data_IF_258243149863
#
_entry.id   IF_258243149863
#
_cell.length_a   1.000
_cell.length_b   1.000
_cell.length_c   1.000
_cell.angle_alpha   90.00
_cell.angle_beta   90.00
_cell.angle_gamma   90.00
#
_symmetry.space_group_name_H-M   'P 1'
#
loop_
_entity.id
_entity.type
_entity.pdbx_description
1 polymer ?
#
# COMPACT_ATOMS: atom_id res chain seq x y z
N UNK A 1 13.89 -1.90 4.33
CA UNK A 1 13.60 -2.82 5.05
C UNK A 1 13.75 -2.65 6.70
N UNK A 2 14.41 -1.99 7.72
CA UNK A 2 14.08 -1.72 8.82
C UNK A 2 13.44 -0.23 9.17
N UNK A 3 12.87 0.37 7.86
CA UNK A 3 12.02 1.18 8.36
C UNK A 3 10.48 0.73 8.03
N UNK A 4 9.90 -0.04 7.50
CA UNK A 4 8.47 -0.66 6.75
C UNK A 4 8.33 -1.52 7.52
N UNK A 5 9.60 -2.60 8.81
CA UNK A 5 9.48 -2.85 9.62
C UNK A 5 9.07 -1.66 10.86
N UNK A 6 9.40 -0.73 11.40
CA UNK A 6 8.83 0.27 12.27
C UNK A 6 7.63 0.69 12.38
N UNK A 7 7.28 0.73 10.61
CA UNK A 7 5.69 1.26 10.31
C UNK A 7 4.80 0.45 10.70
N UNK A 8 4.77 -0.87 9.89
CA UNK A 8 4.07 -1.94 10.50
C UNK A 8 3.77 -2.73 11.97
N UNK A 9 5.28 -2.20 12.62
CA UNK A 9 5.08 -2.15 14.02
C UNK A 9 4.48 -1.27 15.00
N UNK A 10 4.45 -0.20 14.43
CA UNK A 10 4.24 0.86 15.05
C UNK A 10 2.11 1.04 14.65
N UNK A 11 1.45 0.63 13.87
CA UNK A 11 0.94 0.41 13.06
C UNK A 11 -0.42 -0.35 14.33
N UNK A 12 0.79 -1.64 14.62
CA UNK A 12 -0.08 -2.96 15.19
C UNK A 12 -0.10 -2.60 16.50
N UNK A 13 0.40 -1.27 17.58
CA UNK A 13 0.16 -0.55 18.68
C UNK A 13 -0.86 0.36 18.79
N UNK A 14 -1.32 0.82 17.85
CA UNK A 14 -1.84 1.99 18.01
C UNK A 14 -3.33 2.23 17.58
N UNK A 15 -3.63 0.61 17.67
CA UNK A 15 -5.38 0.65 17.40
C UNK A 15 -5.99 1.15 18.74
N UNK A 16 -6.60 2.68 18.29
CA UNK A 16 -7.84 2.79 19.49
C UNK A 16 -8.87 1.91 18.91
N UNK A 17 -9.59 1.13 19.06
CA UNK A 17 -10.91 0.52 18.57
C UNK A 17 -11.96 2.05 18.60
N UNK A 18 -11.72 2.59 17.58
CA UNK A 18 -12.44 3.91 17.03
C UNK A 18 -13.51 3.21 16.26
N UNK A 19 -14.53 3.02 16.55
CA UNK A 19 -15.66 1.56 16.32
C UNK A 19 -16.05 2.39 14.76
N UNK A 20 -15.71 2.18 13.44
CA UNK A 20 -15.86 1.64 12.64
C UNK A 20 -16.98 1.39 12.31
N UNK A 21 -18.25 1.18 12.98
CA UNK A 21 -19.13 0.47 13.93
C UNK A 21 -20.20 0.50 12.28
N UNK A 22 -19.52 0.63 11.20
CA UNK A 22 -20.94 0.40 9.98
C UNK A 22 -20.20 -0.41 8.99
N UNK A 23 -19.88 -1.53 8.87
CA UNK A 23 -19.59 -1.94 7.06
C UNK A 23 -20.85 -2.55 7.11
N UNK A 24 -21.76 -1.55 6.00
CA UNK A 24 -22.90 -1.81 5.06
C UNK A 24 -22.80 -3.08 4.49
N UNK A 25 -21.95 -3.29 4.23
CA UNK A 25 -21.71 -4.59 3.51
C UNK A 25 -21.03 -6.08 3.50
N UNK A 26 -21.11 -5.87 4.94
CA UNK A 26 -20.17 -6.65 5.77
C UNK A 26 -20.28 -8.54 5.37
N UNK A 27 -21.63 -8.60 5.07
CA UNK A 27 -21.96 -9.98 4.88
C UNK A 27 -21.29 -10.24 3.51
N UNK A 28 -21.53 -9.53 2.67
CA UNK A 28 -21.00 -9.86 1.25
C UNK A 28 -19.16 -10.10 1.22
N UNK A 29 -19.29 -8.56 1.90
CA UNK A 29 -17.57 -8.77 1.96
C UNK A 29 -16.94 -9.98 2.60
N UNK A 30 -17.60 -10.42 3.63
CA UNK A 30 -16.93 -11.78 4.16
C UNK A 30 -17.32 -12.92 3.11
N UNK A 31 -18.17 -12.73 2.18
CA UNK A 31 -18.36 -13.97 1.68
C UNK A 31 -17.28 -13.99 0.34
N UNK A 32 -16.97 -12.89 0.06
CA UNK A 32 -15.39 -12.63 -0.88
C UNK A 32 -14.21 -12.78 -0.14
N UNK A 33 -14.01 -12.58 0.91
CA UNK A 33 -13.06 -12.47 1.60
C UNK A 33 -12.75 -14.23 2.10
N UNK A 34 -13.44 -15.34 2.25
CA UNK A 34 -13.73 -16.50 2.10
C UNK A 34 -13.31 -16.91 0.75
N UNK A 35 -13.95 -16.42 -0.59
CA UNK A 35 -13.19 -16.64 -1.85
C UNK A 35 -11.82 -16.35 -2.15
N UNK A 36 -11.49 -15.20 -1.37
CA UNK A 36 -10.38 -15.10 -1.67
C UNK A 36 -9.27 -15.47 -0.98
N UNK A 37 -9.78 -16.06 0.18
CA UNK A 37 -8.75 -16.67 1.51
C UNK A 37 -8.68 -18.21 1.12
N UNK A 38 -10.02 -18.80 0.06
CA UNK A 38 -9.70 -20.33 -0.49
C UNK A 38 -8.96 -20.03 -1.75
N UNK A 39 -9.09 -19.13 -2.54
CA UNK A 39 -8.04 -18.80 -3.68
C UNK A 39 -6.38 -18.56 -2.61
N UNK A 40 -6.16 -17.81 -2.17
CA UNK A 40 -4.61 -17.68 -1.74
C UNK A 40 -4.03 -18.87 -0.59
N UNK A 41 -5.00 -19.73 -0.26
CA UNK A 41 -4.89 -20.76 0.32
C UNK A 41 -4.56 -22.12 -0.72
N UNK A 42 -4.97 -22.23 -1.80
CA UNK A 42 -5.23 -23.28 -2.94
C UNK A 42 -3.58 -22.88 -3.80
N UNK A 43 -3.51 -21.42 -4.25
CA UNK A 43 -2.87 -21.12 -5.05
C UNK A 43 -1.82 -19.81 -4.96
N UNK A 44 -2.13 -19.12 -4.44
CA UNK A 44 -1.23 -17.48 -4.24
C UNK A 44 -0.38 -18.15 -3.23
N UNK A 45 -0.95 -18.36 -2.24
CA UNK A 45 0.27 -18.95 -0.61
C UNK A 45 1.20 -20.27 -1.25
N UNK A 46 0.71 -21.04 -2.13
CA UNK A 46 1.81 -22.38 -2.19
C UNK A 46 2.79 -21.59 -3.26
N UNK A 47 2.35 -20.94 -4.41
CA UNK A 47 3.24 -20.07 -5.08
C UNK A 47 4.57 -19.02 -4.45
N UNK A 48 3.95 -18.24 -3.62
CA UNK A 48 4.56 -17.48 -2.79
C UNK A 48 5.53 -18.11 -1.80
N UNK A 49 5.07 -19.09 -1.42
CA UNK A 49 6.43 -19.74 -0.19
C UNK A 49 7.34 -20.58 -1.75
N UNK A 50 6.32 -20.74 -2.61
CA UNK A 50 7.93 -21.52 -3.30
C UNK A 50 8.94 -20.54 -3.85
N UNK A 51 8.24 -19.25 -4.54
CA UNK A 51 9.00 -17.57 -5.00
C UNK A 51 10.60 -17.71 -3.71
N UNK A 52 9.87 -17.71 -2.41
CA UNK A 52 10.50 -17.34 -1.11
C UNK A 52 11.79 -18.40 -0.58
N UNK A 53 11.15 -19.40 -0.50
CA UNK A 53 12.21 -20.40 -0.80
C UNK A 53 13.33 -20.66 -1.86
N UNK A 54 13.32 -20.39 -2.95
CA UNK A 54 13.55 -20.82 -3.94
C UNK A 54 14.64 -19.08 -4.88
N UNK A 55 13.99 -18.18 -4.61
CA UNK A 55 14.43 -17.16 -5.38
C UNK A 55 15.47 -16.02 -3.70
N UNK A 56 16.75 -16.27 -4.10
CA UNK A 56 17.55 -15.26 -2.98
C UNK A 56 17.00 -14.28 -2.73
N UNK A 57 17.33 -13.97 -1.45
CA UNK A 57 16.51 -11.97 -1.11
C UNK A 57 17.25 -11.16 -1.69
N UNK A 58 18.64 -11.07 -1.86
CA UNK A 58 18.82 -9.82 -3.18
C UNK A 58 17.95 -9.67 -4.44
N UNK A 59 18.04 -10.84 -4.95
CA UNK A 59 16.93 -11.04 -6.39
C UNK A 59 15.51 -10.51 -5.83
N UNK A 60 14.82 -10.98 -4.82
CA UNK A 60 13.61 -10.34 -4.33
C UNK A 60 13.65 -9.27 -3.96
N UNK A 61 14.14 -8.38 -3.78
CA UNK A 61 14.79 -7.01 -3.46
C UNK A 61 15.18 -6.01 -4.67
N UNK A 62 16.06 -6.56 -5.71
CA UNK A 62 15.61 -6.02 -6.90
C UNK A 62 14.27 -6.21 -7.62
N UNK A 63 13.20 -7.37 -7.88
CA UNK A 63 12.27 -7.24 -8.07
C UNK A 63 11.14 -5.63 -7.74
N UNK A 64 11.57 -5.86 -5.97
CA UNK A 64 10.60 -5.24 -5.98
C UNK A 64 11.13 -3.62 -5.70
N UNK A 65 12.29 -3.22 -5.92
CA UNK A 65 13.17 -2.04 -6.24
C UNK A 65 12.39 -1.65 -8.00
N UNK A 66 12.50 -2.79 -8.72
CA UNK A 66 12.02 -2.55 -10.26
C UNK A 66 10.53 -1.96 -10.29
N UNK A 67 9.71 -2.67 -9.21
CA UNK A 67 8.79 -2.16 -9.23
C UNK A 67 7.73 -0.78 -8.80
N UNK A 68 8.93 -0.79 -7.74
CA UNK A 68 9.07 0.67 -7.25
C UNK A 68 9.23 1.65 -7.93
N UNK A 69 10.13 1.67 -8.84
CA UNK A 69 10.66 2.55 -9.63
C UNK A 69 9.46 2.67 -10.89
N UNK A 70 8.94 1.77 -11.28
CA UNK A 70 7.91 2.16 -11.99
C UNK A 70 6.96 3.11 -11.63
N UNK A 71 6.64 2.81 -9.80
CA UNK A 71 5.20 3.42 -9.57
C UNK A 71 5.89 5.04 -9.21
N UNK A 72 7.28 5.40 -9.49
CA UNK A 72 7.71 6.53 -8.88
C UNK A 72 6.92 7.38 -10.12
N UNK A 73 7.15 7.37 -11.21
CA UNK A 73 6.07 8.45 -12.26
C UNK A 73 4.93 8.54 -11.89
N UNK A 74 4.09 7.83 -11.57
CA UNK A 74 2.90 7.69 -10.53
C UNK A 74 2.52 8.53 -9.33
N UNK A 75 4.03 8.02 -8.29
CA UNK A 75 3.84 8.93 -7.56
C UNK A 75 4.26 10.36 -7.62
N UNK A 76 5.18 10.64 -8.68
CA UNK A 76 5.50 12.10 -8.89
C UNK A 76 4.43 12.79 -9.24
N UNK A 77 3.35 12.23 -10.15
CA UNK A 77 2.09 12.61 -11.12
C UNK A 77 0.95 13.00 -9.42
N UNK A 78 0.87 12.03 -8.95
CA UNK A 78 0.07 12.30 -7.76
C UNK A 78 0.28 13.65 -7.02
N UNK A 79 1.94 13.60 -6.24
CA UNK A 79 2.58 14.68 -5.67
C UNK A 79 1.84 16.21 -6.34
N UNK A 80 2.61 16.02 -7.52
CA UNK A 80 1.83 17.78 -8.31
C UNK A 80 0.56 17.67 -7.99
N UNK A 81 -0.51 16.59 -8.11
CA UNK A 81 -2.17 17.04 -8.40
C UNK A 81 -2.78 17.32 -6.92
N UNK A 82 -1.79 16.96 -5.75
CA UNK A 82 -1.97 17.11 -4.28
C UNK A 82 -1.39 18.59 -3.76
N UNK A 83 -0.97 19.09 -5.28
CA UNK A 83 0.02 20.46 -4.65
C UNK A 83 1.40 20.35 -4.08
N UNK A 84 2.05 19.91 -4.11
CA UNK A 84 3.49 19.06 -3.26
C UNK A 84 4.49 18.93 -4.79
N UNK A 85 4.85 20.12 -4.95
CA UNK A 85 5.98 19.95 -6.04
C UNK A 85 7.15 19.48 -5.53
N UNK A 86 7.47 19.57 -4.78
CA UNK A 86 8.98 19.15 -3.96
C UNK A 86 9.20 17.43 -3.73
N UNK A 87 8.19 17.28 -3.36
CA UNK A 87 7.83 15.99 -3.36
C UNK A 87 7.82 15.38 -4.50
N UNK A 88 7.15 15.84 -5.26
CA UNK A 88 7.03 15.69 -6.96
C UNK A 88 8.36 15.18 -7.37
N UNK A 89 9.10 16.11 -7.55
CA UNK A 89 10.63 16.46 -7.93
C UNK A 89 11.66 15.45 -7.30
N UNK A 90 11.48 14.72 -5.78
CA UNK A 90 11.98 14.16 -5.46
C UNK A 90 11.77 12.69 -6.26
N UNK A 91 10.31 12.40 -6.33
CA UNK A 91 9.97 11.08 -6.90
C UNK A 91 10.55 10.85 -8.81
N UNK A 92 10.54 12.11 -9.04
CA UNK A 92 10.82 12.01 -10.38
C UNK A 92 12.67 11.64 -10.51
N UNK A 93 12.93 12.44 -9.93
CA UNK A 93 14.72 12.20 -10.01
C UNK A 93 14.88 10.98 -8.84
N UNK A 94 14.33 10.14 -8.48
CA UNK A 94 14.16 8.77 -7.76
C UNK A 94 14.20 7.78 -8.80
N UNK A 95 13.26 8.07 -9.90
CA UNK A 95 12.72 7.46 -11.21
C UNK A 95 13.79 8.01 -11.90
N UNK A 96 14.60 8.27 -11.95
CA UNK A 96 16.08 8.66 -13.01
C UNK A 96 16.91 8.11 -12.88
N UNK A 97 17.41 8.47 -11.18
CA UNK A 97 18.46 7.76 -10.99
C UNK A 97 18.42 6.43 -10.83
N UNK A 98 17.28 6.00 -10.17
CA UNK A 98 17.06 4.64 -10.82
C UNK A 98 16.97 3.74 -11.71
N UNK A 99 16.67 4.58 -12.71
CA UNK A 99 16.42 4.15 -14.33
C UNK A 99 17.76 4.02 -14.93
N UNK A 100 18.65 4.95 -14.25
CA UNK A 100 19.79 5.49 -14.88
C UNK A 100 21.13 4.62 -14.40
N UNK A 101 21.00 5.16 -13.38
CA UNK A 101 22.17 3.95 -12.37
C UNK A 101 21.70 2.96 -11.93
N UNK A 102 20.74 2.75 -11.47
CA UNK A 102 20.24 1.45 -10.98
C UNK A 102 19.58 0.38 -11.76
N UNK A 103 20.40 0.60 -13.07
CA UNK A 103 20.11 -0.28 -14.02
C UNK A 103 18.53 -0.74 -14.19
N UNK A 104 17.82 0.22 -14.74
CA UNK A 104 16.18 -0.01 -14.93
C UNK A 104 15.40 0.09 -13.86
N UNK A 105 16.04 0.53 -12.29
CA UNK A 105 15.18 0.44 -11.07
C UNK A 105 16.05 -0.75 -10.23
N UNK A 106 16.38 -1.96 -10.86
CA UNK A 106 16.97 -2.98 -10.39
C UNK A 106 17.81 -2.77 -9.06
N UNK A 107 18.49 -1.78 -9.20
CA UNK A 107 19.15 -1.05 -7.56
C UNK A 107 18.67 0.44 -7.25
N UNK A 108 18.03 0.45 -6.06
CA UNK A 108 17.56 1.82 -5.42
C UNK A 108 18.99 2.56 -4.78
N UNK A 109 19.80 3.37 -6.35
CA UNK A 109 20.31 3.98 -5.72
C UNK A 109 20.20 5.45 -5.49
N UNK A 110 19.04 5.52 -5.66
CA UNK A 110 18.59 6.83 -4.61
C UNK A 110 18.41 7.29 -3.44
N UNK A 111 17.84 6.21 -2.82
CA UNK A 111 17.92 6.00 -1.50
C UNK A 111 19.20 5.91 -0.85
N UNK A 112 20.30 5.65 -1.55
CA UNK A 112 21.58 5.35 -0.78
C UNK A 112 22.49 7.52 -1.46
N UNK A 113 21.46 8.05 -2.17
CA UNK A 113 21.88 9.51 -2.48
C UNK A 113 20.93 10.40 -1.47
N UNK A 114 20.25 9.58 -0.87
CA UNK A 114 18.97 10.22 0.50
C UNK A 114 17.56 10.85 -0.17
N UNK A 115 17.81 10.67 -1.20
CA UNK A 115 16.29 11.12 -1.51
C UNK A 115 15.10 9.85 -0.84
N UNK A 116 14.20 10.58 -0.53
CA UNK A 116 13.07 9.67 0.44
C UNK A 116 12.13 9.10 -0.89
N UNK A 117 11.31 7.85 -0.49
CA UNK A 117 11.01 7.04 -0.99
C UNK A 117 9.00 7.76 -0.40
N UNK A 118 8.02 8.15 -1.38
CA UNK A 118 7.25 8.19 -1.42
C UNK A 118 5.77 7.21 -1.44
N UNK A 119 5.12 6.89 -1.61
CA UNK A 119 3.79 5.75 -1.88
C UNK A 119 2.42 6.66 -1.97
N UNK A 120 2.21 7.49 -3.25
CA UNK A 120 0.86 8.06 -3.96
C UNK A 120 0.14 7.53 -4.87
N UNK A 121 -0.90 7.20 -4.98
CA UNK A 121 -2.27 6.98 -5.54
C UNK A 121 -3.07 8.03 -6.26
N UNK A 122 -3.76 7.94 -7.23
CA UNK A 122 -4.91 9.00 -7.18
C UNK A 122 -5.99 9.10 -6.36
N UNK A 123 -6.25 7.63 -5.89
CA UNK A 123 -7.20 7.71 -4.68
C UNK A 123 -6.69 8.03 -3.53
N UNK A 124 -5.70 8.39 -2.92
CA UNK A 124 -5.06 9.35 -1.97
C UNK A 124 -5.54 10.66 -2.88
N UNK A 125 -4.66 11.06 -3.75
CA UNK A 125 -5.09 12.49 -4.76
C UNK A 125 -6.46 13.08 -4.28
N UNK A 126 -7.74 11.70 -4.82
CA UNK A 126 -8.95 12.36 -4.53
C UNK A 126 -9.43 12.41 -3.01
N UNK A 127 -8.76 11.39 -2.09
CA UNK A 127 -8.74 11.93 -0.37
C UNK A 127 -8.67 13.37 0.06
N UNK A 128 -7.41 13.63 -0.36
CA UNK A 128 -6.92 15.07 -0.19
C UNK A 128 -7.82 15.88 -1.28
N UNK A 129 -8.48 15.94 -1.99
CA UNK A 129 -8.99 16.90 -2.39
C UNK A 129 -10.73 16.86 -2.12
N UNK A 130 -10.97 15.96 -1.23
CA UNK A 130 -11.82 15.98 -0.12
C UNK A 130 -13.06 15.01 -0.61
N UNK A 131 -12.75 14.16 -1.57
CA UNK A 131 -13.46 13.09 -2.00
C UNK A 131 -13.33 12.13 -0.43
N UNK A 132 -14.77 11.38 0.39
CA UNK A 132 -14.33 10.70 1.50
C UNK A 132 -14.29 9.17 0.59
N UNK A 133 -13.58 8.34 1.16
CA UNK A 133 -13.20 7.05 1.36
C UNK A 133 -14.59 5.88 0.72
N UNK A 134 -15.53 6.16 1.19
CA UNK A 134 -17.05 5.39 1.43
C UNK A 134 -16.80 4.39 2.37
N UNK A 135 -18.03 3.47 1.83
CA UNK A 135 -18.09 2.28 2.39
C UNK A 135 -16.64 1.34 1.92
N UNK A 136 -16.15 0.51 3.62
CA UNK A 136 -15.05 -0.57 2.96
C UNK A 136 -16.18 -1.82 1.81
N UNK A 137 -15.54 -2.33 0.93
CA UNK A 137 -15.24 -3.31 0.09
C UNK A 137 -14.38 -4.11 0.02
N UNK A 138 -14.83 -5.33 -0.19
CA UNK A 138 -13.83 -6.20 -0.42
C UNK A 138 -14.08 -6.45 -1.87
N UNK A 139 -12.85 -6.94 -2.83
CA UNK A 139 -13.13 -7.15 -3.93
C UNK A 139 -12.68 -8.58 -4.58
N UNK A 140 -13.15 -9.35 -4.96
CA UNK A 140 -13.00 -11.01 -5.61
C UNK A 140 -11.33 -10.39 -6.42
N UNK A 141 -10.24 -11.26 -6.09
CA UNK A 141 -8.99 -11.22 -6.36
C UNK A 141 -8.03 -10.02 -5.91
N UNK A 142 -8.48 -8.60 -5.85
CA UNK A 142 -8.13 -7.50 -5.64
C UNK A 142 -7.91 -7.12 -4.01
N UNK A 143 -8.69 -7.95 -3.00
CA UNK A 143 -9.03 -7.89 -2.00
C UNK A 143 -9.26 -6.54 -1.25
N UNK A 144 -8.90 -5.55 -0.08
CA UNK A 144 -9.43 -4.37 0.27
C UNK A 144 -9.65 -3.57 -0.63
N UNK A 145 -10.82 -2.23 -0.90
CA UNK A 145 -11.00 -1.12 -1.65
C UNK A 145 -12.25 -0.68 -0.94
N UNK A 146 -12.46 0.75 -1.45
CA UNK A 146 -13.53 1.61 -1.26
C UNK A 146 -14.07 1.99 -3.03
N UNK A 147 -14.70 2.91 -2.77
CA UNK A 147 -15.59 3.68 -3.64
C UNK A 147 -14.79 4.39 -4.44
N UNK A 148 -13.67 4.80 -3.57
CA UNK A 148 -13.24 5.93 -4.19
C UNK A 148 -11.21 5.54 -4.63
N UNK A 149 -10.98 3.90 -4.56
CA UNK A 149 -9.85 3.29 -4.82
C UNK A 149 -10.46 2.69 -6.08
N UNK A 150 -11.90 2.28 -6.56
CA UNK A 150 -12.15 1.80 -7.35
C UNK A 150 -12.56 2.52 -9.08
N UNK A 151 -12.23 4.20 -8.24
CA UNK A 151 -12.04 4.90 -9.47
C UNK A 151 -10.74 5.15 -9.75
N UNK A 152 -9.95 5.37 -8.07
CA UNK A 152 -8.70 5.87 -8.04
C UNK A 152 -7.46 4.74 -8.94
N UNK A 153 -7.70 3.87 -8.82
CA UNK A 153 -6.74 2.52 -9.53
C UNK A 153 -6.49 1.76 -10.54
N UNK A 154 -7.98 2.79 -11.40
CA UNK A 154 -7.88 2.76 -13.04
C UNK A 154 -6.69 3.74 -13.56
N UNK A 155 -6.90 5.17 -13.15
CA UNK A 155 -6.03 6.14 -13.31
C UNK A 155 -5.03 5.97 -12.68
N UNK A 156 -4.28 5.44 -11.91
CA UNK A 156 -3.00 5.11 -11.26
C UNK A 156 -2.21 4.30 -12.19
N UNK A 157 -3.14 3.64 -13.15
CA UNK A 157 -2.00 2.70 -13.97
C UNK A 157 -2.46 2.74 -14.94
N UNK A 158 -3.08 3.94 -15.45
CA UNK A 158 -2.73 4.81 -16.53
C UNK A 158 -1.72 5.73 -16.61
N UNK A 159 -1.50 6.33 -15.29
CA UNK A 159 -0.63 7.24 -15.03
C UNK A 159 1.01 6.62 -15.29
N UNK A 160 0.99 5.61 -14.07
CA UNK A 160 2.24 4.97 -14.08
C UNK A 160 2.93 3.86 -15.55
N UNK A 161 1.89 3.87 -16.35
CA UNK A 161 2.32 3.58 -17.58
C UNK A 161 1.65 1.98 -17.83
N UNK A 162 1.23 1.23 -16.74
CA UNK A 162 1.01 0.09 -16.84
C UNK A 162 -0.24 -0.33 -18.12
N UNK A 163 -0.73 0.25 -18.15
CA UNK A 163 -1.88 0.33 -19.59
C UNK A 163 -1.37 0.77 -20.27
N UNK A 164 -0.41 0.96 -20.59
CA UNK A 164 0.08 1.27 -22.02
C UNK A 164 1.29 0.34 -22.66
N UNK A 165 1.03 -0.66 -21.87
CA UNK A 165 1.82 -2.29 -22.40
C UNK A 165 0.88 -2.44 -23.26
N UNK A 166 0.78 -2.96 -24.51
CA UNK A 166 -0.24 -3.17 -25.78
C UNK A 166 -0.31 -4.34 -25.59
N UNK A 167 1.33 -5.10 -25.09
CA UNK A 167 1.25 -6.67 -25.74
C UNK A 167 0.31 -7.20 -23.94
N UNK A 168 -0.81 -7.86 -24.22
CA UNK A 168 -1.37 -8.23 -23.09
C UNK A 168 -0.77 -9.28 -22.18
N UNK A 169 0.39 -10.22 -22.98
CA UNK A 169 0.65 -11.21 -22.21
C UNK A 169 1.63 -11.06 -21.09
N UNK A 170 2.46 -9.32 -21.85
CA UNK A 170 3.95 -9.00 -20.87
C UNK A 170 2.88 -8.47 -20.08
N UNK A 171 1.55 -7.38 -19.91
CA UNK A 171 1.34 -7.08 -18.78
C UNK A 171 0.85 -7.74 -18.11
N UNK A 172 0.46 -8.89 -18.18
CA UNK A 172 -0.23 -9.76 -17.34
C UNK A 172 0.46 -10.57 -16.56
N UNK A 173 1.99 -10.61 -17.38
CA UNK A 173 3.23 -11.60 -16.77
C UNK A 173 4.02 -10.61 -15.68
N UNK A 174 3.72 -9.30 -15.87
CA UNK A 174 4.31 -7.74 -15.05
C UNK A 174 3.80 -8.38 -13.51
N UNK A 175 2.12 -8.00 -14.17
CA UNK A 175 0.89 -7.56 -13.05
C UNK A 175 1.12 -9.06 -11.53
N UNK A 176 1.57 -9.79 -12.98
CA UNK A 176 1.21 -11.43 -11.57
C UNK A 176 2.50 -12.00 -10.97
N UNK A 177 3.79 -11.24 -11.35
CA UNK A 177 5.13 -11.16 -10.65
C UNK A 177 4.82 -9.88 -9.85
N UNK A 178 4.37 -9.01 -9.82
CA UNK A 178 3.96 -7.37 -8.66
C UNK A 178 3.31 -8.33 -7.79
N UNK A 179 2.19 -8.91 -7.91
CA UNK A 179 1.22 -9.92 -7.26
C UNK A 179 1.80 -10.65 -5.75
N UNK A 180 3.00 -11.78 -6.72
CA UNK A 180 3.50 -12.43 -6.39
C UNK A 180 4.51 -12.12 -5.74
N UNK A 181 5.53 -11.38 -5.88
CA UNK A 181 6.07 -10.56 -4.96
C UNK A 181 5.70 -10.18 -3.61
N UNK A 182 4.41 -8.86 -4.25
CA UNK A 182 3.91 -8.60 -2.72
C UNK A 182 3.44 -9.17 -2.14
N UNK A 183 2.38 -10.88 -2.47
CA UNK A 183 2.22 -11.97 -1.67
C UNK A 183 3.04 -12.51 -0.82
N UNK A 184 4.25 -12.57 -1.33
CA UNK A 184 5.64 -13.34 -0.50
C UNK A 184 5.84 -12.76 0.80
N UNK A 185 6.09 -11.13 0.52
CA UNK A 185 6.62 -10.22 1.44
C UNK A 185 5.64 -10.14 2.90
N UNK A 186 3.94 -11.00 2.43
CA UNK A 186 3.28 -10.52 3.03
C UNK A 186 2.98 -11.82 3.99
N UNK A 187 3.90 -12.98 3.76
CA UNK A 187 3.55 -14.45 4.29
C UNK A 187 4.38 -14.16 5.84
N UNK A 188 5.16 -13.26 6.21
CA UNK A 188 5.87 -13.08 7.68
C UNK A 188 4.57 -12.42 8.47
N UNK A 189 4.33 -11.17 7.56
CA UNK A 189 3.27 -10.51 8.28
C UNK A 189 1.85 -11.12 8.57
N UNK A 190 1.42 -12.50 8.03
CA UNK A 190 0.25 -12.78 8.24
C UNK A 190 0.75 -13.77 9.44
N UNK A 191 1.37 -13.90 9.49
CA UNK A 191 1.99 -14.71 10.84
C UNK A 191 1.70 -14.05 12.18
N UNK A 192 1.52 -12.70 12.26
CA UNK A 192 1.07 -12.01 13.46
C UNK A 192 0.15 -11.84 13.82
N UNK A 193 -1.17 -12.15 12.54
CA UNK A 193 -2.44 -11.38 12.71
C UNK A 193 -3.08 -12.63 13.66
N UNK A 194 -3.98 -11.68 15.02
CA UNK A 194 -4.49 -12.56 15.97
C UNK A 194 -5.77 -12.33 15.97
N UNK A 195 -7.30 -13.45 16.01
CA UNK A 195 -8.15 -13.02 15.80
C UNK A 195 -9.14 -13.44 14.99
N UNK A 196 -10.00 -12.15 14.44
CA UNK A 196 -10.43 -12.45 13.02
C UNK A 196 -9.83 -11.41 11.97
N UNK A 197 -9.26 -11.96 11.15
CA UNK A 197 -8.50 -11.78 10.19
C UNK A 197 -9.25 -11.14 9.34
N UNK A 198 -10.59 -11.33 8.84
CA UNK A 198 -11.17 -10.32 8.10
C UNK A 198 -11.41 -9.14 8.86
N UNK A 199 -11.88 -8.86 9.91
CA UNK A 199 -11.73 -7.60 10.57
C UNK A 199 -10.41 -6.80 10.42
N UNK A 200 -9.44 -7.88 11.04
CA UNK A 200 -8.07 -7.00 11.37
C UNK A 200 -7.76 -6.32 10.01
N UNK A 201 -7.87 -7.18 9.05
CA UNK A 201 -7.14 -6.07 7.60
C UNK A 201 -8.55 -5.71 6.73
N UNK A 202 -9.76 -5.60 7.17
CA UNK A 202 -10.74 -4.32 7.16
C UNK A 202 -10.15 -3.32 7.61
N UNK A 203 -9.64 -3.17 9.07
CA UNK A 203 -9.08 -2.28 9.82
C UNK A 203 -7.73 -1.30 9.58
N UNK A 204 -7.27 -2.27 9.37
CA UNK A 204 -5.72 -2.24 8.63
C UNK A 204 -6.01 -0.99 7.15
N UNK A 205 -6.91 -1.62 6.33
CA UNK A 205 -6.65 -1.00 5.41
C UNK A 205 -7.59 0.38 5.28
N UNK A 206 -8.34 0.47 6.64
CA UNK A 206 -9.04 1.75 6.31
C UNK A 206 -8.60 2.94 7.31
N UNK A 207 -7.63 2.17 8.03
CA UNK A 207 -6.84 3.44 9.04
C UNK A 207 -5.50 4.00 8.36
N UNK A 208 -4.90 2.83 7.47
CA UNK A 208 -3.91 3.09 6.33
C UNK A 208 -4.49 4.08 5.36
N UNK A 209 -5.20 3.84 4.36
CA UNK A 209 -6.04 4.86 3.53
C UNK A 209 -6.41 5.97 4.18
N UNK A 210 -6.48 6.20 5.77
CA UNK A 210 -6.76 7.68 5.62
C UNK A 210 -5.28 7.99 6.53
N UNK A 211 -4.78 7.58 7.00
CA UNK A 211 -2.64 8.11 7.27
C UNK A 211 -2.29 8.23 5.82
N UNK A 212 -2.37 7.48 4.71
CA UNK A 212 -1.91 8.14 3.60
C UNK A 212 -2.52 9.72 2.95
N UNK A 213 -3.86 9.95 3.52
CA UNK A 213 -4.31 11.34 2.79
C UNK A 213 -3.83 12.11 3.60
N UNK A 214 -3.07 11.94 5.07
CA UNK A 214 -2.65 12.73 5.52
C UNK A 214 -1.37 12.89 5.51
N UNK A 215 -0.58 12.40 4.87
CA UNK A 215 0.74 12.25 3.97
C UNK A 215 1.36 11.61 5.63
N UNK A 216 1.01 10.65 6.25
CA UNK A 216 1.80 10.08 7.36
C UNK A 216 1.79 10.96 8.56
N UNK A 217 0.89 11.79 8.47
CA UNK A 217 0.84 12.87 10.20
C UNK A 217 -0.21 12.18 11.24
N UNK A 218 0.38 11.64 11.99
CA UNK A 218 -0.36 10.93 13.01
C UNK A 218 -1.40 11.98 13.61
N UNK A 219 -2.86 11.42 13.29
CA UNK A 219 -4.22 12.21 13.98
C UNK A 219 -3.81 12.95 15.57
N UNK A 220 -3.59 14.13 16.00
CA UNK A 220 -3.37 14.19 16.79
C UNK A 220 -4.89 14.01 17.64
N UNK A 221 -5.02 12.85 18.31
CA UNK A 221 -6.13 12.22 19.02
C UNK A 221 -6.42 13.82 19.93
N UNK A 222 -7.77 14.13 19.66
CA UNK A 222 -8.05 14.66 21.06
C UNK A 222 -8.22 14.65 22.60
N UNK A 223 -7.61 12.96 22.49
CA UNK A 223 -7.82 12.44 23.89
C UNK A 223 -6.44 12.86 24.55
N UNK A 224 -5.37 13.29 24.10
CA UNK A 224 -4.07 13.16 24.44
C UNK A 224 -4.24 15.10 25.50
N UNK A 225 -4.95 15.67 24.72
CA UNK A 225 -4.98 16.95 25.74
C UNK A 225 -6.04 17.00 26.86
N UNK A 226 -7.16 16.36 26.67
CA UNK A 226 -7.75 16.26 27.74
C UNK A 226 -7.06 14.85 29.01
N UNK A 227 -5.91 14.39 28.85
CA UNK A 227 -4.75 13.57 29.64
C UNK A 227 -4.27 14.47 30.26
N UNK A 228 -3.75 15.78 29.56
CA UNK A 228 -2.66 16.57 30.07
C UNK A 228 -3.21 17.51 30.68
N UNK A 229 -4.71 17.90 30.71
CA UNK A 229 -5.16 18.84 31.40
C UNK A 229 -5.68 18.11 32.30
N UNK A 230 -6.10 17.02 32.65
CA UNK A 230 -6.22 16.33 33.95
C UNK A 230 -5.36 15.42 34.88
N UNK A 231 -3.94 16.12 34.76
CA UNK A 231 -2.83 15.06 35.46
C UNK A 231 -2.07 16.57 35.79
N UNK A 232 -2.64 17.66 35.31
CA UNK A 232 -1.68 19.19 35.80
C UNK A 232 -2.77 19.86 36.95
N UNK A 233 -3.78 19.17 37.12
CA UNK A 233 -4.58 19.64 38.22
C UNK A 233 -4.94 19.22 39.49
N UNK A 234 -3.71 18.47 39.92
CA UNK A 234 -3.03 17.87 41.33
C UNK A 234 -1.65 18.96 41.90
#
# INVERSE_FOLDING_TARGET
MLLMHKVLLRILFLIPVIGYANDPFEEINREVWTFNEGVDNRIARPVAEFYDDVVPIPVQSSITNFFSNLDEIDNSINQLLQGKPVAAGNDFARFLVNTTFGFLGFFDVASIMGLEEHDEDFGQTLGVWGVPTGPYLMLPFYGPSSPRDLVGRPISGVLSGTFSIEESDVRLSITALDALETRARLLDVESLIVGDKYTFIKNSYLQYSEFEVQDGEEIEDDFTDDMDDFLLDD
#
